data_IF_506881648526
#
_entry.id   IF_506881648526
#
_cell.length_a   1.000
_cell.length_b   1.000
_cell.length_c   1.000
_cell.angle_alpha   90.00
_cell.angle_beta   90.00
_cell.angle_gamma   90.00
#
_symmetry.space_group_name_H-M   'P 1'
#
loop_
_entity.id
_entity.type
_entity.pdbx_description
1 polymer ?
#
# COMPACT_ATOMS: atom_id res chain seq x y z
N UNK A 1 20.98 12.23 0.52
CA UNK A 1 20.95 13.33 0.00
C UNK A 1 19.02 13.73 0.09
N UNK A 2 19.60 14.91 0.77
CA UNK A 2 17.82 15.34 1.42
C UNK A 2 18.08 16.94 0.00
N UNK A 3 17.23 17.19 -0.79
CA UNK A 3 16.71 18.12 -1.31
C UNK A 3 15.52 19.21 -0.85
N UNK A 4 15.34 20.40 0.01
CA UNK A 4 13.79 20.96 -0.46
C UNK A 4 13.43 21.91 -1.14
N UNK A 5 12.22 21.34 -2.08
CA UNK A 5 11.77 21.80 -3.02
C UNK A 5 10.91 23.06 -2.63
N UNK A 6 10.61 22.99 -1.44
CA UNK A 6 9.48 23.92 -0.48
C UNK A 6 9.86 24.04 0.74
N UNK A 7 9.83 25.11 1.52
CA UNK A 7 10.02 25.37 2.58
C UNK A 7 9.00 24.58 3.50
N UNK A 8 9.43 23.91 4.43
CA UNK A 8 8.24 22.87 5.54
C UNK A 8 8.23 23.76 6.26
N UNK A 9 6.72 24.00 6.74
CA UNK A 9 6.37 23.95 7.84
C UNK A 9 6.41 23.39 9.19
N UNK A 10 6.72 23.86 10.15
CA UNK A 10 5.70 23.27 11.49
C UNK A 10 5.06 21.84 11.33
N UNK A 11 5.69 20.90 11.61
CA UNK A 11 4.63 19.58 11.49
C UNK A 11 4.58 18.50 12.86
N UNK A 12 3.64 18.03 13.43
CA UNK A 12 3.72 17.12 15.10
C UNK A 12 3.58 15.35 13.95
N UNK A 13 3.06 15.16 12.70
CA UNK A 13 2.58 13.69 12.57
C UNK A 13 3.65 13.44 11.25
N UNK A 14 4.39 12.34 11.61
CA UNK A 14 4.81 11.80 10.03
C UNK A 14 3.73 10.56 9.54
N UNK A 15 3.32 10.68 8.62
CA UNK A 15 2.57 9.49 7.85
C UNK A 15 3.09 8.97 6.99
N UNK A 16 3.50 7.22 7.05
CA UNK A 16 4.28 6.51 5.55
C UNK A 16 3.21 6.17 5.26
N UNK A 17 3.82 5.41 3.53
CA UNK A 17 3.54 4.71 2.85
C UNK A 17 4.03 3.69 3.36
N UNK A 18 4.23 2.09 2.96
CA UNK A 18 4.30 0.98 3.34
C UNK A 18 5.43 0.29 2.47
N UNK A 19 4.43 0.00 1.26
CA UNK A 19 5.19 -1.27 0.44
C UNK A 19 6.16 -0.27 -0.07
N UNK A 20 7.48 -0.60 -0.90
CA UNK A 20 8.44 0.28 -1.66
C UNK A 20 9.26 1.66 -0.55
N UNK A 21 8.35 1.98 0.04
CA UNK A 21 8.82 2.94 1.01
C UNK A 21 9.33 2.31 2.65
N UNK A 22 9.31 1.38 3.11
CA UNK A 22 9.31 0.75 4.68
C UNK A 22 10.41 -0.63 3.96
N UNK A 23 9.61 -1.08 3.13
CA UNK A 23 10.78 -2.07 2.66
C UNK A 23 10.30 -2.58 1.40
N UNK A 24 11.18 -3.28 0.62
CA UNK A 24 11.30 -3.42 -0.76
C UNK A 24 9.96 -4.88 -1.23
N UNK A 25 8.72 -4.32 -1.53
CA UNK A 25 7.47 -5.04 -1.89
C UNK A 25 7.56 -5.73 -3.32
N UNK A 26 8.20 -5.54 -4.10
CA UNK A 26 8.21 -6.24 -5.33
C UNK A 26 8.51 -7.42 -5.33
N UNK A 27 9.38 -8.47 -4.38
CA UNK A 27 9.93 -9.87 -3.95
C UNK A 27 8.68 -10.45 -3.76
N UNK A 28 8.14 -9.38 -2.54
CA UNK A 28 6.66 -10.11 -1.77
C UNK A 28 5.87 -10.20 -2.72
N UNK A 29 5.18 -9.15 -3.07
CA UNK A 29 4.07 -9.40 -4.36
C UNK A 29 4.36 -10.43 -5.08
N UNK A 30 5.34 -10.58 -5.42
CA UNK A 30 5.43 -11.67 -6.74
C UNK A 30 5.64 -12.94 -5.88
N UNK A 31 6.16 -12.59 -5.01
CA UNK A 31 5.80 -14.45 -4.34
C UNK A 31 4.16 -15.28 -4.17
N UNK A 32 3.74 -13.86 -3.48
CA UNK A 32 1.71 -13.95 -3.04
C UNK A 32 1.58 -13.94 -4.48
N UNK A 33 1.76 -13.34 -5.59
CA UNK A 33 1.01 -13.78 -6.66
C UNK A 33 1.29 -15.51 -7.79
N UNK A 34 2.61 -15.58 -7.28
CA UNK A 34 2.80 -16.93 -7.48
C UNK A 34 2.72 -17.97 -6.87
N UNK A 35 2.23 -18.02 -5.29
CA UNK A 35 1.50 -18.62 -4.43
C UNK A 35 0.24 -19.01 -5.13
N UNK A 36 -1.11 -18.02 -5.19
CA UNK A 36 -2.33 -18.00 -5.86
C UNK A 36 -2.06 -18.51 -7.18
N UNK A 37 -0.90 -18.40 -8.14
CA UNK A 37 -1.05 -19.05 -9.47
C UNK A 37 -0.84 -20.54 -9.33
N UNK A 38 0.28 -20.87 -8.48
CA UNK A 38 0.34 -21.89 -7.88
C UNK A 38 -0.80 -22.86 -8.12
N UNK A 39 -1.52 -22.39 -6.50
CA UNK A 39 -2.72 -23.16 -6.32
C UNK A 39 -3.84 -23.20 -7.52
N UNK A 40 -4.02 -22.12 -8.09
CA UNK A 40 -5.37 -22.45 -9.26
C UNK A 40 -4.58 -23.01 -10.61
N UNK A 41 -3.16 -23.23 -10.51
CA UNK A 41 -2.97 -24.13 -11.58
C UNK A 41 -2.73 -25.66 -11.38
N UNK A 42 -3.04 -26.05 -9.83
CA UNK A 42 -3.28 -27.28 -9.83
C UNK A 42 -5.22 -27.94 -10.08
N UNK A 43 -5.70 -26.51 -10.49
CA UNK A 43 -7.08 -27.38 -11.05
C UNK A 43 -7.17 -27.30 -12.22
N UNK A 44 -7.38 -28.76 -12.92
CA UNK A 44 -7.38 -28.71 -14.50
C UNK A 44 -7.96 -27.39 -14.86
N UNK A 45 -9.16 -27.70 -14.95
CA UNK A 45 -10.31 -26.77 -15.98
C UNK A 45 -9.24 -25.30 -15.82
N UNK A 46 -8.67 -24.66 -15.05
CA UNK A 46 -8.15 -23.61 -14.85
C UNK A 46 -6.83 -23.74 -15.45
N UNK A 47 -6.22 -24.44 -15.33
CA UNK A 47 -4.56 -24.80 -15.96
C UNK A 47 -4.67 -24.59 -17.48
N UNK A 48 -5.85 -24.96 -18.29
CA UNK A 48 -6.29 -25.01 -19.69
C UNK A 48 -6.40 -24.08 -19.97
N UNK A 49 -6.47 -22.35 -19.35
CA UNK A 49 -6.73 -21.21 -19.93
C UNK A 49 -5.60 -20.32 -20.12
N UNK A 50 -4.50 -21.02 -19.58
CA UNK A 50 -3.18 -20.22 -19.65
C UNK A 50 -2.69 -19.22 -18.98
N UNK A 51 -2.15 -18.45 -19.43
CA UNK A 51 -1.47 -17.42 -18.61
C UNK A 51 -1.67 -15.96 -18.25
N UNK A 52 -2.75 -16.14 -19.76
CA UNK A 52 -3.36 -14.74 -19.29
C UNK A 52 -4.66 -14.60 -18.91
N UNK A 53 -5.31 -15.38 -18.41
CA UNK A 53 -6.16 -15.88 -17.90
C UNK A 53 -6.78 -15.38 -16.33
N UNK A 54 -6.13 -14.85 -16.00
CA UNK A 54 -6.18 -14.15 -14.56
C UNK A 54 -6.33 -12.27 -14.85
N UNK A 55 -5.80 -11.84 -16.05
CA UNK A 55 -5.28 -11.01 -16.07
C UNK A 55 -7.13 -10.80 -17.16
N UNK A 56 -7.15 -11.11 -17.61
CA UNK A 56 -8.64 -10.80 -18.32
C UNK A 56 -9.84 -10.85 -17.46
N UNK A 57 -9.61 -11.87 -16.42
CA UNK A 57 -10.81 -11.93 -15.16
C UNK A 57 -10.85 -10.75 -14.64
N UNK A 58 -9.45 -10.28 -14.30
CA UNK A 58 -9.02 -8.87 -13.81
C UNK A 58 -9.92 -8.33 -14.30
N UNK A 59 -9.69 -7.80 -15.60
CA UNK A 59 -10.48 -6.43 -16.54
C UNK A 59 -11.76 -6.52 -16.08
N UNK A 60 -12.43 -8.18 -16.58
CA UNK A 60 -13.84 -8.07 -16.24
C UNK A 60 -14.50 -7.89 -14.77
N UNK A 61 -13.66 -8.33 -14.23
CA UNK A 61 -14.06 -8.10 -12.29
C UNK A 61 -14.17 -6.39 -12.46
N UNK A 62 -13.07 -5.52 -12.79
CA UNK A 62 -13.17 -4.17 -12.42
C UNK A 62 -14.59 -3.55 -13.25
N UNK A 63 -14.95 -4.36 -14.60
CA UNK A 63 -15.87 -3.08 -15.10
C UNK A 63 -17.19 -3.74 -14.50
N UNK A 64 -17.29 -5.60 -13.68
CA UNK A 64 -18.30 -5.35 -13.20
C UNK A 64 -18.95 -4.93 -11.54
N UNK A 65 -17.83 -4.66 -11.15
CA UNK A 65 -18.01 -4.17 -9.59
C UNK A 65 -16.58 -2.89 -9.56
N UNK A 66 -17.06 -2.07 -10.23
CA UNK A 66 -16.01 -0.78 -10.57
C UNK A 66 -16.04 -0.13 -8.72
N UNK A 67 -16.77 0.05 -7.99
CA UNK A 67 -16.85 0.52 -6.75
C UNK A 67 -15.62 -0.26 -5.96
N UNK A 68 -15.18 -1.67 -6.00
CA UNK A 68 -14.16 -2.18 -5.73
C UNK A 68 -12.64 -1.70 -5.88
N UNK A 69 -12.33 -0.88 -7.28
CA UNK A 69 -11.17 -0.78 -7.18
C UNK A 69 -10.16 -0.09 -6.04
N UNK A 70 -10.28 0.39 -5.45
CA UNK A 70 -10.03 1.18 -4.00
C UNK A 70 -10.20 0.26 -2.69
N UNK A 71 -10.42 -1.37 -3.28
CA UNK A 71 -10.62 -2.30 -2.57
C UNK A 71 -9.45 -3.59 -2.73
N UNK A 72 -8.59 -3.68 -2.74
CA UNK A 72 -7.48 -4.10 -3.56
C UNK A 72 -7.84 -5.77 -2.98
N UNK A 73 -8.08 -6.03 -2.10
CA UNK A 73 -8.31 -7.54 -1.31
C UNK A 73 -9.81 -8.15 -1.90
N UNK A 74 -11.44 -6.98 -1.79
CA UNK A 74 -12.20 -7.81 -2.30
C UNK A 74 -11.85 -7.78 -3.80
N UNK A 75 -11.21 -6.68 -4.55
CA UNK A 75 -11.29 -7.02 -5.84
C UNK A 75 -10.44 -8.17 -6.37
N UNK A 76 -9.45 -8.51 -5.83
CA UNK A 76 -8.95 -10.19 -5.73
C UNK A 76 -9.87 -11.18 -5.34
N UNK A 77 -10.42 -11.14 -4.57
CA UNK A 77 -11.77 -12.32 -4.26
C UNK A 77 -12.86 -12.34 -4.94
N UNK A 78 -13.24 -11.58 -5.12
CA UNK A 78 -14.31 -10.90 -6.33
C UNK A 78 -13.70 -11.96 -8.15
N UNK A 79 -12.44 -11.45 -8.23
CA UNK A 79 -11.89 -12.17 -9.30
C UNK A 79 -11.84 -13.32 -9.35
N UNK A 80 -11.46 -13.88 -7.83
CA UNK A 80 -11.19 -15.44 -7.97
C UNK A 80 -12.17 -16.11 -8.14
N UNK A 81 -13.84 -15.57 -7.41
CA UNK A 81 -14.71 -15.95 -7.88
C UNK A 81 -15.34 -16.34 -9.46
N UNK A 82 -15.42 -15.10 -9.87
CA UNK A 82 -15.83 -14.63 -11.15
C UNK A 82 -15.01 -15.61 -12.37
N UNK A 83 -13.96 -15.73 -11.71
CA UNK A 83 -12.56 -16.40 -12.87
C UNK A 83 -13.08 -18.43 -12.79
N UNK A 84 -13.26 -18.51 -11.69
CA UNK A 84 -13.91 -20.00 -10.99
C UNK A 84 -15.48 -19.96 -11.44
N UNK A 85 -16.14 -19.31 -11.39
CA UNK A 85 -17.46 -19.57 -11.84
C UNK A 85 -17.29 -19.68 -13.12
N UNK A 86 -17.08 -18.65 -14.11
CA UNK A 86 -16.62 -18.80 -15.59
C UNK A 86 -16.40 -20.21 -16.13
N UNK A 87 -15.78 -21.15 -15.28
CA UNK A 87 -15.16 -22.64 -15.59
C UNK A 87 -15.99 -23.51 -14.85
N UNK A 88 -17.16 -23.29 -15.02
CA UNK A 88 -18.08 -24.40 -14.55
C UNK A 88 -17.96 -25.26 -13.53
N UNK A 89 -17.45 -24.61 -12.36
CA UNK A 89 -17.31 -24.97 -10.85
C UNK A 89 -18.44 -24.91 -10.27
N UNK A 90 -18.87 -25.54 -9.37
CA UNK A 90 -20.41 -25.47 -8.43
C UNK A 90 -20.07 -24.00 -7.41
N UNK A 91 -20.91 -23.63 -6.96
CA UNK A 91 -20.83 -22.87 -5.91
C UNK A 91 -20.15 -23.33 -4.41
N UNK A 92 -20.39 -24.01 -4.44
CA UNK A 92 -19.71 -24.77 -3.15
C UNK A 92 -18.18 -24.96 -3.56
N UNK A 93 -17.93 -25.32 -4.84
CA UNK A 93 -15.91 -25.63 -5.65
C UNK A 93 -15.60 -23.71 -5.74
N UNK A 94 -16.44 -22.76 -6.15
CA UNK A 94 -15.89 -21.11 -5.94
C UNK A 94 -15.63 -21.28 -4.55
N UNK A 95 -16.49 -21.12 -3.50
CA UNK A 95 -16.12 -21.20 -2.61
C UNK A 95 -14.69 -21.40 -1.56
N UNK A 96 -14.73 -22.54 -1.54
CA UNK A 96 -13.15 -23.39 -1.44
C UNK A 96 -12.22 -23.00 -2.16
N UNK A 97 -12.21 -22.82 -3.30
CA UNK A 97 -10.62 -22.73 -4.13
C UNK A 97 -10.76 -21.31 -4.28
N UNK A 98 -11.77 -20.38 -4.15
CA UNK A 98 -11.06 -18.60 -4.18
C UNK A 98 -11.07 -18.63 -2.84
N UNK A 99 -11.15 -19.29 -1.81
CA UNK A 99 -10.53 -19.20 -0.58
C UNK A 99 -9.74 -19.40 -0.58
N UNK A 100 -9.24 -20.91 -0.53
CA UNK A 100 -8.13 -21.49 -0.30
C UNK A 100 -6.77 -20.28 -1.54
N UNK A 101 -7.65 -20.25 -2.51
CA UNK A 101 -6.62 -19.38 -3.60
C UNK A 101 -5.60 -17.76 -2.96
N UNK A 102 -7.00 -16.99 -2.46
CA UNK A 102 -7.04 -16.17 -1.35
C UNK A 102 -5.76 -16.35 -0.08
N UNK A 103 -6.22 -17.25 0.46
CA UNK A 103 -5.50 -17.50 1.44
C UNK A 103 -3.86 -17.74 0.98
N UNK A 104 -3.55 -18.44 0.36
CA UNK A 104 -2.40 -19.14 -0.36
C UNK A 104 -1.65 -17.27 -0.75
N UNK A 105 -2.35 -16.66 -1.45
CA UNK A 105 -1.43 -14.99 -1.74
C UNK A 105 -1.63 -14.61 -0.39
N UNK A 106 -2.51 -14.06 0.49
CA UNK A 106 -2.59 -13.67 1.97
C UNK A 106 -1.18 -13.88 3.02
N UNK A 107 -1.19 -15.00 2.95
CA UNK A 107 0.62 -15.73 3.96
C UNK A 107 1.29 -15.90 2.71
N UNK A 108 1.96 -15.83 1.99
CA UNK A 108 3.04 -15.25 1.49
C UNK A 108 2.92 -13.76 1.13
N UNK A 109 1.69 -12.65 1.15
CA UNK A 109 2.09 -11.27 1.09
C UNK A 109 2.32 -11.29 2.54
N UNK A 110 1.95 -11.49 3.29
CA UNK A 110 2.63 -11.75 4.87
C UNK A 110 3.96 -11.86 5.27
N UNK A 111 4.40 -12.52 4.44
CA UNK A 111 5.90 -12.81 4.77
C UNK A 111 6.61 -11.35 4.45
N UNK A 112 6.79 -10.58 5.23
CA UNK A 112 7.50 -9.20 4.96
C UNK A 112 8.20 -9.17 6.73
N UNK A 113 9.81 -8.69 6.37
CA UNK A 113 10.27 -8.21 7.51
C UNK A 113 11.03 -7.01 7.14
N UNK A 114 10.81 -6.48 8.06
CA UNK A 114 11.53 -5.16 7.83
C UNK A 114 12.65 -4.76 8.40
N UNK A 115 13.88 -4.39 7.52
CA UNK A 115 15.13 -4.45 8.43
C UNK A 115 15.20 -3.42 9.66
N UNK A 116 16.47 -4.04 11.06
CA UNK A 116 15.81 -3.76 12.06
C UNK A 116 16.61 -1.89 11.45
N UNK A 117 17.40 -1.39 10.77
CA UNK A 117 17.78 -0.05 10.56
C UNK A 117 16.45 0.80 10.61
N UNK A 118 15.46 0.48 9.63
CA UNK A 118 14.90 0.90 9.60
C UNK A 118 13.51 1.08 10.84
N UNK A 119 13.93 -0.31 11.19
CA UNK A 119 13.17 -0.63 12.98
C UNK A 119 13.36 0.46 13.64
N UNK A 120 14.44 0.68 13.75
CA UNK A 120 14.88 1.71 15.04
C UNK A 120 15.04 2.96 14.29
N UNK A 121 15.03 3.50 13.10
CA UNK A 121 14.78 4.41 12.86
C UNK A 121 13.34 5.19 13.01
N UNK A 122 12.33 4.43 12.81
CA UNK A 122 11.20 4.79 12.97
C UNK A 122 10.61 4.76 14.90
N UNK A 123 11.66 3.31 15.61
CA UNK A 123 11.34 3.84 17.10
C UNK A 123 12.13 5.72 17.42
N UNK A 124 12.83 6.28 16.86
CA UNK A 124 13.84 7.31 17.22
C UNK A 124 13.12 8.54 16.47
N UNK A 125 12.09 8.27 15.19
CA UNK A 125 10.98 9.21 14.73
C UNK A 125 9.70 9.51 15.89
N UNK A 126 9.08 8.38 16.39
CA UNK A 126 8.67 8.49 17.28
C UNK A 126 8.87 9.06 18.64
N UNK A 127 9.91 9.63 19.05
CA UNK A 127 10.42 10.18 20.30
C UNK A 127 9.99 11.24 19.99
N UNK A 128 9.70 12.10 18.22
CA UNK A 128 9.52 13.69 18.19
C UNK A 128 8.44 13.53 17.72
N UNK A 129 7.54 12.86 16.48
CA UNK A 129 6.32 12.51 15.64
C UNK A 129 5.42 11.66 16.26
N UNK A 130 4.27 12.12 16.02
CA UNK A 130 3.04 10.62 16.22
C UNK A 130 3.07 10.20 14.83
N UNK A 131 3.44 8.75 14.99
CA UNK A 131 3.90 8.14 13.50
C UNK A 131 2.56 7.39 13.25
N UNK A 132 2.07 7.76 11.88
CA UNK A 132 1.10 7.04 11.14
C UNK A 132 0.99 6.23 9.74
N UNK A 133 0.58 5.26 9.73
CA UNK A 133 0.40 4.51 8.01
C UNK A 133 -0.34 4.73 7.18
N UNK A 134 -0.63 5.29 5.90
CA UNK A 134 -1.61 5.48 5.08
C UNK A 134 -1.01 4.23 3.60
N UNK A 135 -1.79 3.30 3.39
CA UNK A 135 -1.35 2.63 2.42
C UNK A 135 -2.55 2.08 1.11
N UNK A 136 -2.17 2.23 0.15
CA UNK A 136 -3.49 1.83 -0.84
C UNK A 136 -3.33 0.29 -0.69
N UNK A 137 -2.47 -0.53 -0.08
CA UNK A 137 -2.32 -2.51 -0.23
C UNK A 137 -3.52 -2.41 0.99
N UNK A 138 -2.78 -3.99 1.22
CA UNK A 138 -3.83 -4.35 2.00
C UNK A 138 -2.95 -5.42 3.05
N UNK A 139 -2.10 -4.64 3.23
CA UNK A 139 -0.57 -5.31 4.30
C UNK A 139 -1.23 -5.40 5.76
N UNK A 140 -1.51 -6.86 6.63
CA UNK A 140 -1.59 -6.99 7.81
C UNK A 140 -0.82 -6.43 8.54
N UNK A 141 -0.31 -5.11 9.14
CA UNK A 141 0.65 -4.90 9.82
C UNK A 141 0.87 -5.92 11.02
N UNK A 142 -0.03 -6.34 11.76
CA UNK A 142 -0.08 -6.77 13.28
C UNK A 142 1.04 -8.23 12.83
N UNK A 143 1.01 -8.60 11.19
CA UNK A 143 1.85 -9.77 10.93
C UNK A 143 3.02 -10.04 11.41
N UNK A 144 4.15 -8.65 11.09
CA UNK A 144 4.93 -8.54 11.03
C UNK A 144 5.81 -7.62 12.06
N UNK A 145 6.99 -7.70 11.48
CA UNK A 145 7.75 -6.62 12.87
C UNK A 145 7.44 -5.11 12.64
N UNK A 146 6.61 -4.58 12.00
CA UNK A 146 5.99 -3.29 12.49
C UNK A 146 5.09 -3.21 13.51
N UNK A 147 4.40 -4.12 13.87
CA UNK A 147 3.65 -4.21 14.79
C UNK A 147 3.79 -3.00 16.09
N UNK A 148 3.13 -1.91 16.53
CA UNK A 148 3.06 -1.31 17.43
C UNK A 148 3.66 -0.18 17.28
N UNK A 149 4.39 0.07 15.69
CA UNK A 149 4.84 1.22 15.39
C UNK A 149 3.83 2.31 15.02
N UNK A 150 3.12 2.42 14.54
CA UNK A 150 2.13 3.62 14.67
C UNK A 150 1.51 3.62 15.41
N UNK A 151 0.66 5.00 15.61
CA UNK A 151 -0.63 5.30 16.46
C UNK A 151 -1.89 4.86 15.36
N UNK A 152 -1.93 4.82 14.73
CA UNK A 152 -2.78 4.53 13.12
C UNK A 152 -2.57 4.72 11.99
N UNK A 153 -3.16 3.39 11.41
CA UNK A 153 -2.80 2.62 10.10
C UNK A 153 -4.45 2.50 9.42
N UNK A 154 -4.04 3.02 8.11
CA UNK A 154 -5.72 3.72 7.07
C UNK A 154 -5.23 2.81 6.30
N UNK A 155 -5.95 2.07 5.86
CA UNK A 155 -5.70 1.62 4.38
C UNK A 155 -6.51 1.49 3.33
N UNK A 156 -7.03 1.74 2.15
CA UNK A 156 -7.76 2.10 1.11
C UNK A 156 -8.50 0.60 1.44
N UNK A 157 -10.12 1.07 0.56
CA UNK A 157 -11.57 0.33 1.08
C UNK A 157 -11.82 -0.09 2.02
N UNK A 158 -10.91 -0.22 2.82
CA UNK A 158 -11.50 -0.54 4.42
C UNK A 158 -11.56 0.66 4.80
N UNK A 159 -11.02 1.69 4.80
CA UNK A 159 -10.98 3.12 5.65
C UNK A 159 -11.42 4.38 4.28
N UNK A 160 -11.05 3.86 3.34
CA UNK A 160 -12.10 5.34 2.29
C UNK A 160 -10.99 4.95 0.89
N UNK A 161 -11.47 5.42 -0.49
CA UNK A 161 -11.00 5.85 -1.10
C UNK A 161 -9.31 5.70 -1.33
N UNK A 162 -8.40 5.01 -2.11
CA UNK A 162 -6.94 4.72 -2.37
C UNK A 162 -6.38 6.14 -2.51
N UNK A 163 -5.40 6.43 -2.20
CA UNK A 163 -4.40 7.58 -2.40
C UNK A 163 -4.35 7.70 -3.72
N UNK A 164 -4.31 9.00 -4.80
CA UNK A 164 -4.29 10.13 -4.28
C UNK A 164 -5.36 11.07 -3.39
N UNK A 165 -6.42 9.97 -4.22
CA UNK A 165 -7.62 10.93 -2.97
C UNK A 165 -7.70 11.39 -1.99
N UNK A 166 -8.48 12.16 -1.26
CA UNK A 166 -8.24 12.71 0.15
C UNK A 166 -8.47 11.99 1.16
N UNK A 167 -9.31 11.26 1.31
CA UNK A 167 -10.43 10.85 1.94
C UNK A 167 -9.37 10.05 3.01
N UNK A 168 -8.16 8.88 2.56
CA UNK A 168 -7.34 8.59 3.82
C UNK A 168 -6.33 9.84 4.86
N UNK A 169 -6.15 10.67 4.32
CA UNK A 169 -5.26 12.05 5.02
C UNK A 169 -6.57 12.74 5.48
N UNK A 170 -7.74 13.21 5.00
CA UNK A 170 -9.13 13.92 5.80
C UNK A 170 -9.25 12.92 7.24
N UNK A 171 -8.96 11.94 6.93
CA UNK A 171 -9.61 10.72 8.17
C UNK A 171 -8.27 10.59 8.99
N UNK A 172 -7.17 10.81 9.02
CA UNK A 172 -6.02 10.86 9.48
C UNK A 172 -5.92 11.90 10.68
N UNK A 173 -5.89 13.38 9.55
CA UNK A 173 -6.30 14.68 10.38
C UNK A 173 -7.35 14.91 11.48
N UNK A 174 -8.53 14.50 10.68
CA UNK A 174 -9.86 14.10 12.09
C UNK A 174 -9.60 13.65 13.04
N UNK A 175 -8.80 11.80 12.75
CA UNK A 175 -8.67 11.19 13.89
C UNK A 175 -7.76 11.88 15.26
N UNK A 176 -6.36 12.74 14.88
CA UNK A 176 -5.20 13.50 15.57
C UNK A 176 -5.87 14.62 15.88
N UNK A 177 -6.89 14.74 15.53
CA UNK A 177 -7.36 16.22 15.37
C UNK A 177 -6.19 17.47 15.27
N UNK A 178 -5.35 17.22 14.35
CA UNK A 178 -4.64 18.40 13.44
C UNK A 178 -5.39 18.80 12.44
N UNK A 179 -4.41 19.47 12.18
CA UNK A 179 -4.66 20.18 10.52
C UNK A 179 -3.71 19.51 9.59
N UNK A 180 -4.06 19.06 8.60
CA UNK A 180 -3.46 18.98 7.14
C UNK A 180 -2.09 19.42 7.32
N UNK A 181 -1.43 20.72 7.08
CA UNK A 181 -0.18 21.21 6.97
C UNK A 181 0.86 20.85 8.20
N UNK A 182 -0.06 19.80 9.02
CA UNK A 182 0.62 19.12 10.18
C UNK A 182 1.07 17.76 10.32
N UNK A 183 0.59 17.20 8.91
CA UNK A 183 0.94 15.85 8.47
C UNK A 183 2.14 16.01 7.32
N UNK A 184 3.66 15.64 7.63
CA UNK A 184 3.78 15.42 6.34
C UNK A 184 4.04 13.96 6.19
N UNK A 185 3.86 13.33 4.92
CA UNK A 185 3.51 12.43 4.25
C UNK A 185 4.71 11.90 3.38
N UNK A 186 5.66 10.26 3.91
CA UNK A 186 6.76 9.49 3.11
C UNK A 186 6.38 8.40 2.36
N UNK A 187 7.01 8.71 1.31
CA UNK A 187 6.14 7.79 0.24
C UNK A 187 7.11 7.61 -1.02
N UNK A 188 6.73 6.61 -1.80
CA UNK A 188 7.30 6.10 -2.99
C UNK A 188 7.03 6.93 -4.27
N UNK A 189 5.69 7.17 -4.33
CA UNK A 189 5.22 7.05 -5.45
C UNK A 189 4.89 8.74 -6.19
N UNK A 190 5.44 9.50 -6.81
CA UNK A 190 4.81 10.83 -7.38
C UNK A 190 3.27 10.71 -6.96
N UNK A 191 2.68 9.71 -8.34
CA UNK A 191 1.18 9.79 -8.61
C UNK A 191 0.22 9.09 -7.54
N UNK A 192 0.62 8.89 -6.14
CA UNK A 192 -0.07 8.57 -5.18
C UNK A 192 0.15 9.16 -3.64
N UNK A 193 1.21 9.31 -3.20
CA UNK A 193 1.77 9.67 -1.83
C UNK A 193 1.89 11.09 -1.94
N UNK A 194 2.73 11.47 -2.74
CA UNK A 194 3.29 13.36 -3.18
C UNK A 194 1.59 13.88 -3.75
N UNK A 195 1.37 13.52 -4.64
CA UNK A 195 -0.11 14.01 -5.31
C UNK A 195 -0.70 13.90 -4.48
N UNK A 196 -0.76 12.90 -3.71
CA UNK A 196 -2.37 12.37 -2.61
C UNK A 196 -1.98 14.08 -1.64
N UNK A 197 -0.67 13.94 -1.20
CA UNK A 197 -0.87 14.49 0.48
C UNK A 197 -0.94 15.92 -0.47
N UNK A 198 0.02 16.43 -1.33
CA UNK A 198 -0.32 17.90 -2.11
C UNK A 198 -1.49 18.46 -2.18
N UNK A 199 -2.47 17.78 -2.80
CA UNK A 199 -3.62 18.03 -3.58
C UNK A 199 -4.65 18.41 -1.86
N UNK A 200 -4.59 17.33 -0.43
CA UNK A 200 -4.79 17.53 0.69
C UNK A 200 -3.90 18.46 1.12
N UNK A 201 -3.51 19.51 0.58
CA UNK A 201 -3.09 20.18 1.83
C UNK A 201 -1.97 19.98 2.99
N UNK A 202 -1.45 18.70 2.66
CA UNK A 202 -0.48 18.14 3.61
C UNK A 202 0.92 18.35 3.00
N UNK A 203 2.14 17.81 3.99
CA UNK A 203 3.13 18.32 3.26
C UNK A 203 3.67 17.11 2.63
N UNK A 204 4.47 16.90 1.30
CA UNK A 204 5.43 15.35 1.24
C UNK A 204 6.72 15.46 1.25
N UNK A 205 7.20 14.10 1.50
CA UNK A 205 8.51 13.95 1.02
C UNK A 205 8.48 12.55 -0.12
N UNK A 206 8.79 13.01 -0.78
CA UNK A 206 9.58 11.56 -2.16
C UNK A 206 10.47 10.99 -1.71
N UNK A 207 10.38 10.03 -1.58
CA UNK A 207 11.69 8.74 -1.41
C UNK A 207 11.92 8.28 -2.99
N UNK A 208 12.55 9.30 -3.62
CA UNK A 208 13.29 8.70 -5.03
C UNK A 208 14.30 7.70 -4.72
N UNK A 209 14.09 6.35 -4.95
CA UNK A 209 14.85 5.30 -4.91
C UNK A 209 14.79 4.34 -5.66
N UNK A 210 14.19 4.84 -6.45
CA UNK A 210 13.03 3.85 -7.38
C UNK A 210 13.72 4.50 -9.02
N UNK A 211 13.84 3.77 -9.99
CA UNK A 211 13.76 4.02 -11.56
C UNK A 211 12.11 3.54 -11.92
N UNK A 212 11.46 4.88 -11.37
CA UNK A 212 9.67 4.66 -12.07
C UNK A 212 9.39 6.14 -13.00
N UNK A 213 8.40 5.80 -13.62
CA UNK A 213 7.82 6.94 -14.59
C UNK A 213 7.01 7.30 -14.21
N UNK A 214 6.48 8.61 -13.60
CA UNK A 214 5.30 8.96 -12.89
C UNK A 214 4.55 9.64 -14.07
N UNK A 215 3.04 10.09 -13.86
CA UNK A 215 2.47 11.04 -14.30
C UNK A 215 2.28 12.47 -13.44
N UNK A 216 2.17 12.66 -12.34
CA UNK A 216 1.92 13.63 -11.64
C UNK A 216 3.22 14.49 -11.99
N UNK A 217 3.28 15.80 -12.28
CA UNK A 217 4.23 16.79 -12.57
C UNK A 217 4.43 17.74 -11.45
N UNK A 218 4.18 17.63 -10.70
CA UNK A 218 3.96 18.21 -9.16
C UNK A 218 5.53 17.62 -8.59
N UNK A 219 6.10 18.64 -7.74
CA UNK A 219 7.37 18.52 -7.23
C UNK A 219 6.90 18.27 -5.76
N UNK A 220 7.40 17.51 -5.32
CA UNK A 220 7.37 17.00 -3.98
C UNK A 220 7.71 18.22 -2.83
N UNK A 221 7.46 18.81 -1.70
CA UNK A 221 7.96 19.43 -1.22
C UNK A 221 9.73 19.34 -0.45
N UNK A 222 9.66 17.94 -0.15
CA UNK A 222 11.11 17.71 -0.22
C UNK A 222 11.39 15.92 -1.00
N UNK A 223 12.85 15.82 -1.16
CA UNK A 223 13.09 15.03 -2.43
C UNK A 223 14.48 14.10 -1.27
N UNK A 224 14.35 12.93 -1.13
CA UNK A 224 15.38 11.82 -0.77
C UNK A 224 15.50 10.83 -0.97
N UNK A 225 16.63 10.10 -1.17
CA UNK A 225 17.00 9.14 -2.20
C UNK A 225 17.12 7.95 -1.09
N UNK A 226 16.65 8.14 0.33
CA UNK A 226 17.27 6.84 1.33
C UNK A 226 16.74 7.91 2.74
N UNK A 227 15.56 6.79 3.32
CA UNK A 227 15.24 7.31 4.06
C UNK A 227 15.24 7.79 5.33
N UNK A 228 17.06 7.31 6.25
CA UNK A 228 17.40 7.93 6.85
C UNK A 228 17.87 9.12 7.16
N UNK A 229 17.47 9.70 5.73
CA UNK A 229 17.41 11.30 5.62
C UNK A 229 15.98 12.10 6.50
N UNK A 230 15.49 11.19 6.93
CA UNK A 230 14.22 11.59 7.07
C UNK A 230 14.75 11.90 8.84
N UNK A 231 16.09 11.74 9.54
CA UNK A 231 16.56 12.24 10.61
C UNK A 231 17.17 13.50 10.89
N UNK A 232 17.14 14.13 9.41
CA UNK A 232 17.31 15.80 9.53
C UNK A 232 16.09 16.57 10.25
N UNK A 233 15.00 16.06 10.25
CA UNK A 233 13.57 16.13 10.87
C UNK A 233 13.77 16.40 12.34
N UNK A 234 14.30 16.00 13.02
CA UNK A 234 14.59 15.66 14.35
C UNK A 234 15.49 16.69 14.81
N UNK A 235 14.90 17.56 15.07
CA UNK A 235 15.47 19.58 15.78
C UNK A 235 16.50 18.38 17.02
N UNK A 236 17.44 19.01 16.94
CA UNK A 236 18.99 18.74 18.26
C UNK A 236 18.72 20.10 19.23
#
# INVERSE_FOLDING_TARGET
>A
MIRFNRAIRPFSVMSFDLDDTLYNNHPIIKAAVSAQQNYLNALPRYQEQGPQYWQQCRQLAALQQPELKDNVTQWRKHTLRLALSKLGFTEQEVALHASNAYNAFADARSNIVVSDDVLALLDNLAQHFTLIAITNGNVEIERFNLHNKFELVLQAGMHGKAKPHSTLFDKAAAHLKVTKSDILHIGDSLDTDVQGANNTGCQSVWLNDQSAKYNYKGLADVEITNIHALTHFIRS
#
